data_IF_120061204464
#
_entry.id   IF_120061204464
#
_cell.length_a   1.000
_cell.length_b   1.000
_cell.length_c   1.000
_cell.angle_alpha   90.00
_cell.angle_beta   90.00
_cell.angle_gamma   90.00
#
_symmetry.space_group_name_H-M   'P 1'
#
loop_
_entity.id
_entity.type
_entity.pdbx_description
1 polymer ?
#
# COMPACT_ATOMS: atom_id res chain seq x y z
N UNK A 1 -22.45 2.98 -21.97
CA UNK A 1 -21.45 3.63 -20.72
C UNK A 1 -20.52 2.98 -21.67
N UNK A 2 -19.10 3.90 -22.05
CA UNK A 2 -18.73 3.25 -22.61
C UNK A 2 -17.23 2.44 -21.40
N UNK A 3 -17.21 1.25 -21.36
CA UNK A 3 -15.75 0.93 -20.65
C UNK A 3 -14.42 1.96 -20.89
N UNK A 4 -13.79 2.98 -19.85
CA UNK A 4 -12.73 3.78 -20.37
C UNK A 4 -11.49 2.19 -20.40
N UNK A 5 -10.84 2.86 -21.45
CA UNK A 5 -9.27 1.94 -22.04
C UNK A 5 -8.51 2.70 -22.05
N UNK A 6 -7.60 3.15 -20.36
CA UNK A 6 -6.52 3.85 -20.76
C UNK A 6 -5.52 3.89 -19.64
N UNK A 7 -4.81 2.55 -20.24
CA UNK A 7 -3.35 2.59 -19.89
C UNK A 7 -2.61 3.22 -21.07
N UNK A 8 -3.11 4.42 -21.47
CA UNK A 8 -2.01 5.38 -22.35
C UNK A 8 -0.97 5.39 -21.81
N UNK A 9 0.13 5.32 -21.91
CA UNK A 9 1.55 6.14 -20.74
C UNK A 9 1.80 7.32 -21.57
N UNK A 10 1.70 8.12 -20.60
CA UNK A 10 1.85 9.79 -20.67
C UNK A 10 3.68 9.47 -21.29
N UNK A 11 4.18 10.68 -21.82
CA UNK A 11 5.44 11.14 -21.74
C UNK A 11 5.61 11.83 -20.09
N UNK A 12 6.49 12.32 -19.89
CA UNK A 12 7.15 12.39 -18.55
C UNK A 12 7.03 14.06 -18.84
N UNK A 13 6.84 14.10 -19.66
CA UNK A 13 6.65 16.06 -20.19
C UNK A 13 5.22 16.04 -19.77
N UNK A 14 4.53 15.74 -20.72
CA UNK A 14 2.87 15.38 -20.76
C UNK A 14 2.47 15.07 -19.30
N UNK A 15 2.66 14.55 -18.41
CA UNK A 15 2.23 14.07 -17.44
C UNK A 15 2.40 15.37 -16.19
N UNK A 16 3.64 16.27 -16.14
CA UNK A 16 3.93 17.15 -15.59
C UNK A 16 3.30 18.59 -16.19
N UNK A 17 2.61 18.14 -17.52
CA UNK A 17 1.65 19.81 -18.44
C UNK A 17 0.52 19.60 -17.63
N UNK A 18 -0.35 18.10 -17.84
CA UNK A 18 -1.04 18.33 -17.09
C UNK A 18 -1.89 17.71 -15.70
N UNK A 19 -0.57 17.94 -14.79
CA UNK A 19 -1.07 17.82 -13.69
C UNK A 19 -2.36 18.45 -12.94
N UNK A 20 -2.48 19.44 -13.29
CA UNK A 20 -3.30 19.93 -12.67
C UNK A 20 -4.52 19.83 -13.06
N UNK A 21 -4.91 19.37 -14.53
CA UNK A 21 -6.09 18.76 -15.06
C UNK A 21 -6.28 17.23 -14.44
N UNK A 22 -4.95 16.62 -14.03
CA UNK A 22 -5.31 15.27 -13.78
C UNK A 22 -5.96 14.79 -11.98
N UNK A 23 -5.21 16.21 -11.10
CA UNK A 23 -6.18 16.13 -10.38
C UNK A 23 -7.02 16.95 -9.91
N UNK A 24 -7.78 17.59 -10.85
CA UNK A 24 -9.12 18.04 -10.98
C UNK A 24 -9.83 16.82 -11.30
N UNK A 25 -10.16 16.11 -12.19
CA UNK A 25 -10.62 14.74 -12.35
C UNK A 25 -10.47 13.32 -11.56
N UNK A 26 -9.42 13.29 -10.32
CA UNK A 26 -9.30 12.76 -9.33
C UNK A 26 -10.20 13.71 -8.26
N UNK A 27 -10.23 14.59 -8.28
CA UNK A 27 -11.12 15.23 -7.35
C UNK A 27 -12.96 15.24 -7.78
N UNK A 28 -13.11 15.05 -8.81
CA UNK A 28 -14.54 14.73 -9.76
C UNK A 28 -15.10 13.33 -9.44
N UNK A 29 -14.62 12.20 -9.13
CA UNK A 29 -14.28 10.80 -10.23
C UNK A 29 -13.90 9.95 -8.90
N UNK A 30 -12.92 10.50 -8.08
CA UNK A 30 -12.32 9.54 -6.89
C UNK A 30 -11.84 8.15 -7.75
N UNK A 31 -11.95 7.39 -6.99
CA UNK A 31 -11.76 5.82 -7.00
C UNK A 31 -11.24 5.51 -8.58
N UNK A 32 -12.77 6.12 -9.10
CA UNK A 32 -13.07 5.58 -10.60
C UNK A 32 -12.34 6.52 -12.10
N UNK A 33 -11.61 7.21 -11.39
CA UNK A 33 -10.54 7.99 -12.37
C UNK A 33 -9.48 7.18 -13.21
N UNK A 34 -9.37 5.75 -12.01
CA UNK A 34 -8.46 4.83 -12.50
C UNK A 34 -6.84 5.73 -12.05
N UNK A 35 -5.89 4.84 -12.38
CA UNK A 35 -4.13 5.71 -12.58
C UNK A 35 -4.16 6.33 -13.80
N UNK A 36 -2.95 7.00 -13.73
CA UNK A 36 -2.55 7.83 -14.70
C UNK A 36 -0.83 7.01 -14.96
N UNK A 37 -0.38 6.37 -15.69
CA UNK A 37 0.96 5.79 -16.18
C UNK A 37 1.63 7.00 -16.98
N UNK A 38 2.91 6.83 -16.21
CA UNK A 38 4.25 7.97 -17.30
C UNK A 38 5.45 7.27 -17.41
N UNK A 39 6.61 7.67 -18.05
CA UNK A 39 7.77 7.37 -18.19
C UNK A 39 8.44 7.85 -19.41
N UNK A 40 9.68 7.89 -19.13
CA UNK A 40 10.46 8.62 -20.54
C UNK A 40 10.22 7.63 -21.89
N UNK A 41 9.91 8.53 -22.72
CA UNK A 41 9.29 8.00 -24.18
C UNK A 41 8.25 6.96 -24.29
N UNK A 42 7.46 7.11 -23.10
CA UNK A 42 6.26 6.24 -23.04
C UNK A 42 6.51 5.04 -22.42
N UNK A 43 7.16 4.71 -22.01
CA UNK A 43 7.92 3.30 -21.21
C UNK A 43 7.03 3.47 -19.68
N UNK A 44 6.18 2.56 -18.93
CA UNK A 44 5.54 2.95 -18.04
C UNK A 44 6.76 2.55 -16.69
N UNK A 45 7.11 3.91 -16.08
CA UNK A 45 8.19 4.03 -14.92
C UNK A 45 7.53 4.30 -13.80
N UNK A 46 5.89 5.23 -13.46
CA UNK A 46 5.83 5.51 -12.38
C UNK A 46 4.26 6.01 -12.73
N UNK A 47 3.59 6.08 -11.46
CA UNK A 47 2.02 6.22 -11.67
C UNK A 47 1.76 7.18 -10.82
N UNK A 48 0.75 7.91 -10.85
CA UNK A 48 -0.15 9.04 -10.28
C UNK A 48 -1.31 8.37 -9.83
N UNK A 49 -2.12 8.26 -8.76
CA UNK A 49 -2.79 7.53 -8.26
C UNK A 49 -3.94 8.48 -7.51
N UNK A 50 -5.47 8.56 -7.20
CA UNK A 50 -5.86 9.15 -6.57
C UNK A 50 -5.86 8.38 -5.38
N UNK A 51 -6.01 9.36 -4.13
CA UNK A 51 -5.67 9.13 -2.90
C UNK A 51 -6.88 8.09 -2.57
N UNK A 52 -7.53 8.06 -2.73
CA UNK A 52 -9.04 7.02 -2.34
C UNK A 52 -8.33 5.65 -3.13
N UNK A 53 -7.75 5.91 -3.61
CA UNK A 53 -6.96 3.96 -3.99
C UNK A 53 -5.91 4.31 -3.04
N UNK A 54 -5.20 5.25 -2.86
CA UNK A 54 -4.40 4.46 -1.98
C UNK A 54 -5.30 4.16 -0.38
N UNK A 55 -6.37 5.02 0.12
CA UNK A 55 -6.65 4.64 1.19
C UNK A 55 -7.09 3.26 1.14
N UNK A 56 -7.83 2.36 0.14
CA UNK A 56 -8.49 1.24 -0.60
C UNK A 56 -7.18 0.27 -0.09
N UNK A 57 -5.80 0.51 -0.84
CA UNK A 57 -5.01 -0.19 -0.50
C UNK A 57 -4.09 -0.07 1.15
N UNK A 58 -4.27 0.73 1.84
CA UNK A 58 -4.03 1.25 3.14
C UNK A 58 -3.55 -0.25 4.23
N UNK A 59 -5.27 -1.10 4.09
CA UNK A 59 -5.25 -2.30 4.37
C UNK A 59 -3.97 -3.31 4.18
N UNK A 60 -4.38 -3.54 3.17
CA UNK A 60 -3.55 -4.96 2.45
C UNK A 60 -2.12 -4.12 2.44
N UNK A 61 -1.50 -2.83 2.80
CA UNK A 61 -0.02 -2.75 2.47
C UNK A 61 0.34 -3.05 4.10
N UNK A 62 -0.46 -2.69 4.99
CA UNK A 62 -0.40 -2.74 6.44
C UNK A 62 -0.33 -3.96 6.62
N UNK A 63 -0.91 -5.54 6.08
CA UNK A 63 -1.12 -6.65 5.82
C UNK A 63 0.18 -7.15 5.49
N UNK A 64 0.61 -6.77 4.63
CA UNK A 64 1.74 -7.05 3.81
C UNK A 64 2.88 -6.80 4.90
N UNK A 65 3.12 -5.60 5.44
CA UNK A 65 4.20 -5.49 6.07
C UNK A 65 4.03 -6.24 7.29
N UNK A 66 3.27 -6.44 8.14
CA UNK A 66 2.98 -7.67 9.41
C UNK A 66 3.16 -8.65 9.16
N UNK A 67 2.74 -9.02 7.66
CA UNK A 67 2.83 -10.36 7.38
C UNK A 67 4.78 -10.61 6.82
N UNK A 68 5.39 -9.99 6.59
CA UNK A 68 6.22 -10.21 6.55
C UNK A 68 7.51 -9.62 7.72
N UNK A 69 7.04 -8.98 8.80
CA UNK A 69 7.06 -9.11 10.10
C UNK A 69 7.74 -10.56 10.71
N UNK A 70 6.24 -11.21 10.77
CA UNK A 70 5.66 -12.27 11.03
C UNK A 70 6.85 -13.55 10.43
N UNK A 71 6.91 -13.28 9.18
CA UNK A 71 7.83 -14.74 8.43
C UNK A 71 9.21 -13.87 9.54
N UNK A 72 10.20 -12.96 8.80
CA UNK A 72 11.48 -12.37 9.69
C UNK A 72 11.31 -12.81 11.25
N UNK A 73 10.52 -12.92 11.91
CA UNK A 73 10.36 -13.41 13.29
C UNK A 73 10.21 -15.05 13.40
N UNK A 74 9.42 -16.10 12.37
CA UNK A 74 9.61 -17.31 12.41
C UNK A 74 10.55 -17.95 12.16
N UNK A 75 11.01 -17.13 10.59
CA UNK A 75 12.91 -17.26 10.54
C UNK A 75 13.90 -17.26 11.58
N UNK A 76 13.78 -16.48 12.39
CA UNK A 76 14.66 -16.53 13.65
C UNK A 76 13.76 -16.92 14.59
N UNK A 77 13.12 -17.58 14.68
CA UNK A 77 12.32 -18.44 15.87
C UNK A 77 13.09 -19.13 16.58
N UNK A 78 13.55 -18.74 17.79
CA UNK A 78 15.01 -20.14 18.65
C UNK A 78 13.80 -21.28 18.81
N UNK A 79 12.75 -21.53 18.55
CA UNK A 79 11.61 -22.61 19.02
C UNK A 79 11.14 -22.38 20.43
N UNK A 80 11.77 -21.85 21.21
CA UNK A 80 11.35 -21.55 22.36
C UNK A 80 9.85 -21.13 22.66
N UNK A 81 9.20 -21.64 23.10
CA UNK A 81 8.06 -21.85 23.71
C UNK A 81 7.69 -21.59 25.30
N UNK A 82 7.07 -20.21 26.10
CA UNK A 82 7.00 -20.11 27.01
C UNK A 82 5.51 -20.24 27.25
N UNK A 83 5.24 -21.16 28.54
CA UNK A 83 3.90 -20.91 29.10
C UNK A 83 3.82 -19.59 29.36
N UNK A 84 2.46 -19.40 29.94
CA UNK A 84 2.00 -18.45 30.33
C UNK A 84 2.56 -18.01 31.90
N UNK A 85 2.75 -18.63 33.07
CA UNK A 85 3.34 -18.94 33.83
C UNK A 85 4.86 -18.45 34.05
N UNK A 86 5.34 -18.75 32.96
CA UNK A 86 7.13 -18.96 32.96
C UNK A 86 6.84 -17.05 32.91
N UNK A 87 6.45 -16.35 31.39
CA UNK A 87 5.90 -15.42 31.24
C UNK A 87 5.67 -14.36 32.53
N UNK A 88 4.93 -14.63 33.39
CA UNK A 88 4.17 -14.15 34.61
C UNK A 88 5.87 -13.80 35.43
N UNK A 89 6.06 -14.86 35.43
CA UNK A 89 7.50 -15.35 36.39
C UNK A 89 8.44 -14.34 35.99
N UNK A 90 9.20 -14.40 34.76
CA UNK A 90 9.98 -13.87 33.92
C UNK A 90 9.80 -12.07 34.28
N UNK A 91 8.59 -11.52 33.88
CA UNK A 91 8.62 -10.12 33.51
C UNK A 91 7.62 -9.68 34.68
N UNK A 92 7.85 -9.90 36.16
CA UNK A 92 6.94 -9.99 37.14
C UNK A 92 5.87 -9.38 37.54
N UNK A 93 4.96 -9.95 36.20
CA UNK A 93 3.73 -9.62 36.23
C UNK A 93 2.07 -10.23 36.78
N UNK A 94 1.21 -9.91 37.57
CA UNK A 94 0.32 -10.25 38.07
C UNK A 94 -0.42 -11.08 37.24
N UNK A 95 -0.67 -11.99 38.22
CA UNK A 95 -1.90 -13.01 37.14
C UNK A 95 -3.25 -12.40 36.75
N UNK A 96 -4.01 -12.21 35.62
CA UNK A 96 -4.69 -11.63 35.26
C UNK A 96 -6.03 -12.65 36.54
N UNK A 97 -6.72 -11.89 36.68
CA UNK A 97 -8.00 -11.86 37.98
C UNK A 97 -9.10 -12.52 36.62
#
# INVERSE_FOLDING_TARGET
MTAIPRTEIMAVSEARACLTEITAIFRAEGAAAGIVVFGNRRVPEAAIVPFEIIEMLDPIIEDMVISARIRERDANDSGIRYTLEEIIEEFGLEEPS
#
